data_IF_141538874735
#
_entry.id   IF_141538874735
#
_cell.length_a   1.000
_cell.length_b   1.000
_cell.length_c   1.000
_cell.angle_alpha   90.00
_cell.angle_beta   90.00
_cell.angle_gamma   90.00
#
_symmetry.space_group_name_H-M   'P 1'
#
loop_
_entity.id
_entity.type
_entity.pdbx_description
1 polymer ?
#
# COMPACT_ATOMS: atom_id res chain seq x y z
N UNK A 1 -8.84 -7.44 -22.08
CA UNK A 1 -9.77 -6.84 -20.99
C UNK A 1 -8.65 -6.24 -19.92
N UNK A 2 -8.44 -5.09 -19.38
CA UNK A 2 -7.32 -4.26 -18.37
C UNK A 2 -8.37 -4.76 -17.49
N UNK A 3 -8.01 -5.67 -16.23
CA UNK A 3 -8.04 -5.65 -14.90
C UNK A 3 -8.02 -4.72 -13.95
N UNK A 4 -7.38 -3.51 -14.22
CA UNK A 4 -6.94 -2.08 -13.58
C UNK A 4 -8.35 -1.05 -13.70
N UNK A 5 -8.98 -1.16 -15.44
CA UNK A 5 -9.88 -0.66 -15.76
C UNK A 5 -10.90 -0.68 -15.27
N UNK A 6 -11.52 -2.25 -15.17
CA UNK A 6 -12.25 -3.15 -14.49
C UNK A 6 -12.85 -2.37 -13.28
N UNK A 7 -11.62 -2.57 -11.84
CA UNK A 7 -11.93 -2.24 -11.10
C UNK A 7 -11.88 -0.65 -10.82
N UNK A 8 -11.64 0.79 -11.35
CA UNK A 8 -11.97 1.84 -11.88
C UNK A 8 -13.30 1.78 -12.54
N UNK A 9 -13.61 1.25 -13.27
CA UNK A 9 -15.44 1.52 -13.69
C UNK A 9 -15.94 0.91 -12.26
N UNK A 10 -15.36 0.16 -12.13
CA UNK A 10 -16.43 -0.50 -11.00
C UNK A 10 -16.94 0.54 -9.27
N UNK A 11 -16.27 2.05 -9.56
CA UNK A 11 -16.16 2.79 -8.33
C UNK A 11 -16.05 2.30 -6.82
N UNK A 12 -14.47 1.26 -6.65
CA UNK A 12 -14.38 0.68 -5.94
C UNK A 12 -13.43 1.28 -5.20
N UNK A 13 -12.99 2.89 -5.27
CA UNK A 13 -11.76 3.53 -4.61
C UNK A 13 -12.59 4.36 -4.43
N UNK A 14 -13.51 4.86 -3.65
CA UNK A 14 -14.10 5.65 -2.82
C UNK A 14 -13.14 6.93 -2.16
N UNK A 15 -12.29 7.26 -1.83
CA UNK A 15 -11.32 7.48 -0.96
C UNK A 15 -10.28 7.97 -2.03
N UNK A 16 -10.17 9.37 -1.73
CA UNK A 16 -8.33 10.02 -2.59
C UNK A 16 -7.48 10.51 -1.15
N UNK A 17 -6.66 9.84 -1.34
CA UNK A 17 -5.80 10.12 -0.19
C UNK A 17 -4.41 10.88 -0.59
N UNK A 18 -3.43 11.59 -0.45
CA UNK A 18 -2.53 12.62 -0.76
C UNK A 18 -1.70 12.55 0.42
N UNK A 19 -0.54 12.11 0.25
CA UNK A 19 0.53 11.17 1.36
C UNK A 19 1.89 12.35 0.50
N UNK A 20 2.49 13.59 1.22
CA UNK A 20 3.95 14.17 1.32
C UNK A 20 5.26 13.34 1.22
N UNK A 21 5.88 13.67 0.47
CA UNK A 21 7.02 12.74 0.01
C UNK A 21 7.90 12.77 1.50
N UNK A 22 8.10 11.49 1.64
CA UNK A 22 8.62 11.04 3.25
C UNK A 22 7.82 11.05 4.18
N UNK A 23 6.35 10.58 3.85
CA UNK A 23 5.70 10.45 4.58
C UNK A 23 5.11 8.63 4.53
N UNK A 24 4.90 7.87 5.59
CA UNK A 24 4.23 6.96 5.34
C UNK A 24 2.81 6.97 5.34
N UNK A 25 2.32 6.01 4.29
CA UNK A 25 1.35 5.45 4.66
C UNK A 25 0.49 4.75 5.00
N UNK A 26 1.13 3.69 5.35
CA UNK A 26 0.98 2.77 6.47
C UNK A 26 2.68 1.97 7.23
N UNK A 27 2.61 2.19 8.87
CA UNK A 27 3.62 1.92 9.32
C UNK A 27 3.56 0.43 9.93
N UNK A 28 4.56 -0.35 10.19
CA UNK A 28 4.16 -1.50 11.29
C UNK A 28 3.55 -1.02 12.36
N UNK A 29 2.90 -2.47 12.99
CA UNK A 29 2.06 -1.72 14.35
C UNK A 29 0.55 -1.43 13.87
N UNK A 30 0.69 -1.07 12.41
CA UNK A 30 -0.87 -0.46 11.85
C UNK A 30 -1.70 -1.00 11.44
N UNK A 31 -2.98 -1.59 11.50
CA UNK A 31 -4.15 -2.07 11.60
C UNK A 31 -4.35 -1.51 10.28
N UNK A 32 -4.10 -1.84 8.69
CA UNK A 32 -4.55 -1.64 7.18
C UNK A 32 -5.22 -2.61 6.50
N UNK A 33 -6.32 -2.70 6.30
CA UNK A 33 -7.42 -3.19 5.68
C UNK A 33 -7.66 -2.86 4.31
N UNK A 34 -7.13 -1.60 3.30
CA UNK A 34 -6.83 -0.27 2.55
C UNK A 34 -6.82 -1.09 1.84
N UNK A 35 -7.41 -1.14 0.08
CA UNK A 35 -6.98 -1.40 -0.92
C UNK A 35 -6.61 0.06 -1.39
N UNK A 36 -5.11 0.20 -1.98
CA UNK A 36 -4.78 1.74 -2.51
C UNK A 36 -4.56 1.23 -4.03
N UNK A 37 -4.92 2.03 -5.09
CA UNK A 37 -4.41 2.28 -6.37
C UNK A 37 -3.57 3.60 -6.14
N UNK A 38 -2.69 3.76 -7.18
CA UNK A 38 -1.72 4.32 -7.00
C UNK A 38 -2.17 5.32 -8.72
N UNK A 39 -2.63 6.43 -7.78
CA UNK A 39 -3.26 7.57 -8.93
C UNK A 39 -2.23 8.41 -9.61
N UNK A 40 -1.36 8.72 -9.06
CA UNK A 40 0.02 9.36 -9.17
C UNK A 40 1.37 9.18 -8.87
N UNK A 41 2.78 9.23 -8.43
CA UNK A 41 3.82 9.20 -8.20
C UNK A 41 4.40 7.48 -7.78
N UNK A 42 4.85 7.73 -6.81
CA UNK A 42 5.64 6.61 -6.51
C UNK A 42 5.57 6.17 -4.66
N UNK A 43 5.57 4.63 -4.12
CA UNK A 43 5.66 4.17 -3.19
C UNK A 43 6.56 3.56 -3.10
N UNK A 44 6.97 3.19 -1.85
CA UNK A 44 8.38 2.32 -1.54
C UNK A 44 7.82 1.06 -0.32
N UNK A 45 7.61 -0.14 -0.41
CA UNK A 45 6.80 -0.80 0.18
C UNK A 45 8.26 -1.64 0.76
N UNK A 46 8.57 -1.78 2.31
CA UNK A 46 9.69 -2.23 2.93
C UNK A 46 9.30 -2.66 4.18
N UNK A 47 10.12 -3.78 4.67
CA UNK A 47 10.27 -4.35 5.81
C UNK A 47 11.46 -4.45 6.69
N UNK A 48 11.55 -4.26 8.01
CA UNK A 48 12.68 -3.74 9.11
C UNK A 48 12.79 -5.47 9.04
N UNK A 49 14.44 -6.44 8.56
CA UNK A 49 14.83 -7.41 9.14
C UNK A 49 16.36 -6.93 10.14
N UNK A 50 15.52 -6.69 11.43
CA UNK A 50 16.30 -6.81 12.88
C UNK A 50 16.63 -4.94 12.59
N UNK A 51 18.29 -4.76 12.29
CA UNK A 51 18.81 -3.25 12.13
C UNK A 51 18.42 -2.42 10.51
N UNK A 52 17.83 -3.52 9.46
CA UNK A 52 18.25 -3.17 8.06
C UNK A 52 16.68 -3.32 7.58
N UNK A 53 16.57 -2.31 6.70
CA UNK A 53 15.63 -1.86 5.80
C UNK A 53 15.40 -3.11 4.72
N UNK A 54 14.65 -3.73 4.04
CA UNK A 54 14.77 -4.16 2.93
C UNK A 54 13.24 -4.22 2.24
N UNK A 55 14.15 -3.34 0.81
CA UNK A 55 12.86 -2.60 0.13
C UNK A 55 12.28 -4.39 -1.16
N UNK A 56 10.81 -4.07 -0.35
CA UNK A 56 10.64 -5.96 -1.30
C UNK A 56 9.53 -5.20 -2.30
N UNK A 57 9.03 -3.98 -2.62
CA UNK A 57 8.43 -3.74 -3.81
C UNK A 57 8.30 -2.04 -4.05
N UNK A 58 8.77 -1.46 -5.35
CA UNK A 58 8.37 -0.39 -5.56
C UNK A 58 6.66 0.11 -5.88
N UNK A 59 5.51 0.49 -5.70
CA UNK A 59 4.35 1.40 -5.89
C UNK A 59 4.48 2.37 -7.33
N UNK A 60 4.05 1.85 -8.66
CA UNK A 60 3.85 3.27 -9.46
C UNK A 60 2.36 3.42 -9.78
N UNK A 61 2.35 4.55 -10.58
CA UNK A 61 0.95 4.73 -11.49
C UNK A 61 0.37 3.31 -11.74
N UNK A 62 -1.20 3.07 -12.02
CA UNK A 62 -1.86 1.95 -11.88
C UNK A 62 -1.40 0.74 -11.19
N UNK A 63 -0.79 0.71 -10.28
CA UNK A 63 -0.29 -0.34 -9.50
C UNK A 63 -1.61 -0.56 -8.09
N UNK A 64 -1.73 -1.40 -7.99
CA UNK A 64 -2.25 -1.65 -6.47
C UNK A 64 -2.05 -2.26 -5.34
N UNK A 65 -1.61 -1.62 -4.01
CA UNK A 65 -0.78 -1.65 -3.35
C UNK A 65 -2.25 -2.10 -1.89
N UNK A 66 -1.56 -3.10 -1.31
CA UNK A 66 -2.18 -3.98 0.00
C UNK A 66 -1.57 -4.07 1.00
N UNK A 67 -1.73 -4.28 2.23
CA UNK A 67 -0.94 -4.60 3.68
C UNK A 67 -1.36 -5.87 3.63
N UNK A 68 -1.16 -6.74 3.05
CA UNK A 68 -1.90 -7.95 2.34
C UNK A 68 -2.04 -8.82 4.04
N UNK A 69 -0.75 -9.02 4.50
CA UNK A 69 -0.69 -9.53 6.30
C UNK A 69 -1.95 -8.99 7.08
N UNK A 70 -2.24 -7.50 7.25
CA UNK A 70 -3.32 -6.85 7.62
C UNK A 70 -4.23 -6.90 7.18
N UNK A 71 -4.69 -6.96 5.98
CA UNK A 71 -6.08 -6.79 5.23
C UNK A 71 -6.51 -8.19 5.75
N UNK A 72 -5.75 -9.39 5.33
CA UNK A 72 -6.30 -10.60 5.57
C UNK A 72 -6.60 -10.84 7.07
N UNK A 73 -6.01 -10.86 8.03
CA UNK A 73 -6.01 -11.34 9.32
C UNK A 73 -6.44 -10.22 9.97
N UNK A 74 -7.03 -8.81 9.57
CA UNK A 74 -7.69 -7.73 10.56
C UNK A 74 -6.91 -7.80 11.74
N UNK A 75 -5.68 -7.67 11.83
CA UNK A 75 -4.54 -7.51 12.90
C UNK A 75 -3.64 -5.97 12.64
N UNK A 76 -2.59 -5.95 13.73
CA UNK A 76 -1.34 -5.05 13.12
C UNK A 76 -0.60 -6.09 12.09
N UNK A 77 0.17 -5.20 11.15
CA UNK A 77 1.19 -5.36 10.12
C UNK A 77 1.94 -5.66 11.03
N UNK A 78 3.05 -6.91 11.24
CA UNK A 78 3.82 -7.13 12.03
C UNK A 78 5.19 -7.03 11.36
N UNK A 79 5.26 -6.69 9.49
CA UNK A 79 6.38 -6.68 9.01
C UNK A 79 6.75 -5.05 7.97
N UNK A 80 5.47 -4.88 7.69
CA UNK A 80 5.38 -4.19 6.30
C UNK A 80 5.05 -2.49 6.88
N UNK A 81 5.85 -1.66 6.04
CA UNK A 81 5.91 -0.07 6.00
C UNK A 81 5.67 0.40 4.35
N UNK A 82 4.45 1.00 4.49
CA UNK A 82 4.68 1.94 3.10
C UNK A 82 5.13 3.18 2.91
N UNK A 83 5.83 3.97 2.14
CA UNK A 83 6.42 4.83 2.17
C UNK A 83 6.20 5.83 0.67
#
# INVERSE_FOLDING_TARGET
MNIIQMLLNADLFQKKKVIDRHSFLTLEGDIDSNIYYVEKGSLRIFIRDEDQERTIRFGYKENIIVCLDSFLSEKPTVEMSIF
#
